data_IF_884546614146
#
_entry.id   IF_884546614146
#
_cell.length_a   1.000
_cell.length_b   1.000
_cell.length_c   1.000
_cell.angle_alpha   90.00
_cell.angle_beta   90.00
_cell.angle_gamma   90.00
#
_symmetry.space_group_name_H-M   'P 1'
#
loop_
_entity.id
_entity.type
_entity.pdbx_description
1 polymer ?
#
# COMPACT_ATOMS: atom_id res chain seq x y z
N UNK A 1 -0.24 16.35 1.69
CA UNK A 1 -0.38 15.24 2.88
C UNK A 1 1.12 15.98 3.47
N UNK A 2 0.46 16.30 4.76
CA UNK A 2 1.93 16.66 5.59
C UNK A 2 2.23 14.82 6.64
N UNK A 3 3.14 14.13 5.57
CA UNK A 3 4.02 13.00 6.73
C UNK A 3 4.70 13.11 6.76
N UNK A 4 5.38 12.77 8.16
CA UNK A 4 5.94 12.68 9.31
C UNK A 4 6.87 11.64 8.52
N UNK A 5 7.95 11.99 8.56
CA UNK A 5 9.43 10.81 7.86
C UNK A 5 8.80 9.43 8.29
N UNK A 6 8.36 9.28 10.05
CA UNK A 6 7.72 7.61 10.31
C UNK A 6 6.52 7.30 9.60
N UNK A 7 5.77 8.18 9.48
CA UNK A 7 4.19 8.08 8.46
C UNK A 7 4.77 7.33 6.98
N UNK A 8 5.77 8.33 6.61
CA UNK A 8 6.57 7.91 5.26
C UNK A 8 6.87 6.25 5.34
N UNK A 9 7.95 6.35 5.93
CA UNK A 9 8.51 4.70 5.74
C UNK A 9 7.68 3.91 6.44
N UNK A 10 6.40 4.32 7.00
CA UNK A 10 5.31 3.00 7.31
C UNK A 10 4.88 2.55 5.88
N UNK A 11 4.26 3.57 4.64
CA UNK A 11 3.76 3.82 4.14
C UNK A 11 4.60 2.90 2.90
N UNK A 12 5.59 3.11 2.89
CA UNK A 12 6.70 3.09 1.36
C UNK A 12 6.80 1.20 2.00
N UNK A 13 7.41 0.90 3.28
CA UNK A 13 7.13 -0.54 3.47
C UNK A 13 5.91 -1.12 3.17
N UNK A 14 4.72 -0.96 3.71
CA UNK A 14 3.50 -1.24 3.10
C UNK A 14 3.23 -1.38 1.65
N UNK A 15 3.45 -0.39 0.60
CA UNK A 15 3.24 -0.60 -0.84
C UNK A 15 4.87 -1.36 -1.07
N UNK A 16 5.95 -1.54 -1.12
CA UNK A 16 6.81 -2.44 -1.03
C UNK A 16 6.39 -3.74 -1.30
N UNK A 17 5.66 -4.30 -0.01
CA UNK A 17 5.02 -5.45 0.47
C UNK A 17 3.91 -5.97 -0.26
N UNK A 18 3.31 -4.95 -0.98
CA UNK A 18 2.18 -4.88 -1.62
C UNK A 18 2.66 -5.41 -2.70
N UNK A 19 3.69 -4.62 -3.50
CA UNK A 19 4.30 -4.82 -4.60
C UNK A 19 4.85 -7.05 -4.54
N UNK A 20 5.83 -6.73 -3.87
CA UNK A 20 6.44 -8.45 -3.77
C UNK A 20 5.50 -9.54 -3.91
N UNK A 21 4.04 -9.27 -2.72
CA UNK A 21 3.07 -10.05 -2.73
C UNK A 21 2.45 -10.27 -4.54
N UNK A 22 1.96 -9.26 -5.62
CA UNK A 22 1.79 -9.09 -6.73
C UNK A 22 2.85 -9.81 -7.44
N UNK A 23 4.11 -9.83 -7.57
CA UNK A 23 5.16 -10.42 -8.55
C UNK A 23 5.39 -11.55 -8.50
N UNK A 24 4.87 -12.29 -7.55
CA UNK A 24 4.82 -13.60 -7.11
C UNK A 24 3.48 -14.46 -8.43
N UNK A 25 2.63 -13.58 -8.54
CA UNK A 25 1.67 -13.55 -9.50
C UNK A 25 1.24 -13.01 -10.68
N UNK A 26 2.11 -11.95 -11.63
CA UNK A 26 1.84 -11.15 -12.19
C UNK A 26 3.63 -10.44 -12.74
N UNK A 27 3.39 -10.21 -13.91
CA UNK A 27 4.67 -9.35 -14.73
C UNK A 27 4.74 -8.12 -14.71
N UNK A 28 2.93 -7.72 -14.92
CA UNK A 28 2.80 -6.45 -14.92
C UNK A 28 1.70 -6.26 -13.65
N UNK A 29 2.30 -4.73 -12.50
CA UNK A 29 1.60 -4.03 -11.63
C UNK A 29 1.07 -2.97 -11.84
N UNK A 30 -0.56 -2.74 -11.57
CA UNK A 30 -1.38 -1.87 -11.78
C UNK A 30 -1.22 -1.12 -10.23
N UNK A 31 -1.49 0.42 -10.56
CA UNK A 31 -1.83 1.27 -9.05
C UNK A 31 -2.98 0.56 -8.57
N UNK A 32 -4.20 0.33 -9.35
CA UNK A 32 -5.21 -0.48 -9.10
C UNK A 32 -5.09 -1.81 -8.22
N UNK A 33 -3.81 -2.70 -8.82
CA UNK A 33 -3.82 -4.40 -7.92
C UNK A 33 -2.82 -3.80 -7.04
N UNK A 34 -1.82 -2.61 -7.17
CA UNK A 34 -1.69 -2.21 -5.18
C UNK A 34 -2.24 -2.19 -4.48
N UNK A 35 -3.52 -1.13 -4.44
CA UNK A 35 -4.26 -0.60 -3.90
C UNK A 35 -5.41 -1.88 -2.98
N UNK A 36 -5.65 -3.03 -4.22
CA UNK A 36 -6.66 -3.69 -4.19
C UNK A 36 -5.64 -5.01 -3.00
N UNK A 37 -4.45 -4.66 -3.01
CA UNK A 37 -3.91 -6.05 -2.03
C UNK A 37 -3.39 -5.17 -0.99
N UNK A 38 -2.99 -4.04 -0.64
CA UNK A 38 -3.31 -3.02 0.59
C UNK A 38 -4.81 -3.51 1.22
N UNK A 39 -6.04 -3.19 0.72
CA UNK A 39 -6.86 -3.68 0.80
C UNK A 39 -7.01 -5.10 1.82
N UNK A 40 -6.84 -5.96 0.52
CA UNK A 40 -6.99 -7.11 1.14
C UNK A 40 -6.46 -8.01 2.40
N UNK A 41 -4.83 -7.36 2.14
CA UNK A 41 -4.06 -7.55 3.12
C UNK A 41 -4.66 -6.86 4.76
N UNK A 42 -5.13 -5.84 4.58
CA UNK A 42 -6.14 -4.88 5.62
C UNK A 42 -6.50 -5.55 6.60
N UNK A 43 -7.40 -6.49 5.59
CA UNK A 43 -8.57 -7.54 5.99
C UNK A 43 -8.12 -8.47 6.94
N UNK A 44 -7.34 -9.02 6.46
CA UNK A 44 -6.39 -10.42 7.12
C UNK A 44 -5.35 -9.80 8.22
N UNK A 45 -4.92 -9.05 8.28
CA UNK A 45 -4.43 -8.61 9.71
C UNK A 45 -5.64 -7.91 10.62
N UNK A 46 -5.07 -8.73 11.98
CA UNK A 46 -5.62 -8.76 13.32
C UNK A 46 -5.37 -6.94 13.95
N UNK A 47 -3.85 -6.79 13.70
CA UNK A 47 -3.33 -5.76 14.22
C UNK A 47 -4.13 -4.33 14.20
N UNK A 48 -4.86 -3.47 14.95
CA UNK A 48 -5.23 -2.15 14.38
C UNK A 48 -4.40 -0.87 14.09
N UNK A 49 -3.39 -1.02 14.43
CA UNK A 49 -2.34 0.13 14.22
C UNK A 49 -1.87 -0.66 12.77
N UNK A 50 -1.79 -1.64 12.47
CA UNK A 50 -1.16 -2.32 11.21
C UNK A 50 -2.48 -1.43 10.06
N UNK A 51 -3.44 -1.83 10.30
CA UNK A 51 -4.70 -1.65 9.36
C UNK A 51 -4.71 -0.15 9.66
N UNK A 52 -4.03 0.82 9.85
CA UNK A 52 -4.06 2.34 9.84
C UNK A 52 -3.21 2.39 8.90
N UNK A 53 -1.84 1.61 8.98
CA UNK A 53 -0.69 1.93 7.94
C UNK A 53 -0.93 1.70 6.89
N UNK A 54 -1.78 0.25 6.63
CA UNK A 54 -2.21 -0.14 5.35
C UNK A 54 -3.30 0.81 4.54
N UNK A 55 -4.39 1.07 5.43
CA UNK A 55 -5.49 2.72 4.54
C UNK A 55 -4.66 3.31 4.59
N UNK A 56 -3.37 4.07 5.10
CA UNK A 56 -2.83 5.61 4.69
C UNK A 56 -2.28 4.84 3.47
N UNK A 57 -1.29 4.05 3.29
CA UNK A 57 -0.29 3.46 2.15
C UNK A 57 -1.79 3.73 0.71
N UNK A 58 -3.06 2.89 0.83
CA UNK A 58 -3.56 2.65 0.03
C UNK A 58 -4.50 4.26 -0.14
N UNK A 59 -4.53 4.80 0.77
CA UNK A 59 -5.14 6.65 0.28
C UNK A 59 -3.46 6.78 -0.29
N UNK A 60 -2.48 7.04 0.06
CA UNK A 60 -1.26 7.72 -0.66
C UNK A 60 -1.31 7.24 -1.99
N UNK A 61 -1.49 5.50 -2.36
CA UNK A 61 -1.26 5.09 -4.07
C UNK A 61 -2.35 6.05 -4.84
N UNK A 62 -3.54 5.67 -4.08
CA UNK A 62 -5.08 6.49 -4.42
C UNK A 62 -4.22 8.13 -5.26
N UNK A 63 -3.87 8.80 -4.57
CA UNK A 63 -3.35 10.33 -4.71
C UNK A 63 -2.79 10.61 -5.54
N UNK A 64 -1.81 9.41 -5.85
CA UNK A 64 -0.43 9.82 -6.65
C UNK A 64 -1.34 9.77 -8.33
N UNK A 65 -1.05 10.61 -9.13
CA UNK A 65 -1.42 10.54 -10.17
C UNK A 65 -0.95 9.76 -11.37
N UNK A 66 -0.99 9.90 -12.21
CA UNK A 66 -0.74 8.81 -13.84
C UNK A 66 0.68 8.95 -13.25
N UNK A 67 1.90 8.30 -13.37
CA UNK A 67 3.18 8.66 -13.78
C UNK A 67 3.10 8.27 -15.10
N UNK A 68 2.68 9.38 -15.70
CA UNK A 68 2.75 9.32 -17.04
C UNK A 68 4.49 9.49 -17.75
#
# INVERSE_FOLDING_TARGET
MNLDDDKVVKVVMEVGGAVFRLLDNTETITKEMIIDELERYRKEVTNTLHKGALRDAAQVVRSMGKIG
#
